data_IF_943243876632
#
_entry.id   IF_943243876632
#
_cell.length_a   1.000
_cell.length_b   1.000
_cell.length_c   1.000
_cell.angle_alpha   90.00
_cell.angle_beta   90.00
_cell.angle_gamma   90.00
#
_symmetry.space_group_name_H-M   'P 1'
#
loop_
_entity.id
_entity.type
_entity.pdbx_description
1 polymer ?
#
# COMPACT_ATOMS: atom_id res chain seq x y z
N UNK A 1 5.86 -6.97 19.22
CA UNK A 1 7.13 -5.84 17.98
C UNK A 1 5.76 -5.79 17.16
N UNK A 2 5.65 -4.41 16.45
CA UNK A 2 4.94 -4.44 15.72
C UNK A 2 4.61 -4.27 13.97
N UNK A 3 4.42 -4.89 13.49
CA UNK A 3 4.01 -5.46 11.87
C UNK A 3 5.47 -4.46 11.35
N UNK A 4 5.43 -3.37 11.50
CA UNK A 4 5.79 -2.25 10.87
C UNK A 4 7.64 -2.29 11.32
N UNK A 5 7.44 -2.62 12.92
CA UNK A 5 9.14 -2.76 13.18
C UNK A 5 9.53 -4.24 12.37
N UNK A 6 8.70 -5.10 12.44
CA UNK A 6 9.26 -6.33 11.43
C UNK A 6 10.01 -5.88 10.35
N UNK A 7 8.84 -5.53 9.78
CA UNK A 7 9.26 -5.17 8.04
C UNK A 7 10.65 -4.54 7.86
N UNK A 8 10.91 -3.35 9.20
CA UNK A 8 12.20 -2.17 8.98
C UNK A 8 13.30 -3.61 9.23
N UNK A 9 12.92 -4.68 10.31
CA UNK A 9 14.49 -5.51 10.36
C UNK A 9 14.40 -6.67 9.13
N UNK A 10 13.33 -6.32 8.50
CA UNK A 10 13.64 -7.69 7.28
C UNK A 10 14.36 -6.56 6.34
N UNK A 11 14.51 -5.23 6.48
CA UNK A 11 14.81 -4.41 5.21
C UNK A 11 16.41 -4.14 5.46
N UNK A 12 16.95 -4.18 7.07
CA UNK A 12 17.86 -4.08 7.92
C UNK A 12 18.72 -5.26 7.10
N UNK A 13 18.37 -6.68 7.47
CA UNK A 13 18.36 -8.01 7.54
C UNK A 13 19.92 -8.06 8.04
N UNK A 14 21.21 -7.90 7.57
CA UNK A 14 22.21 -8.18 8.12
C UNK A 14 23.39 -6.95 8.43
N UNK A 15 22.54 -5.55 7.49
CA UNK A 15 23.34 -4.49 8.00
C UNK A 15 23.29 -3.84 9.18
N UNK A 16 24.11 -2.83 9.97
CA UNK A 16 24.02 -2.51 10.75
C UNK A 16 23.16 -0.97 10.64
N UNK A 17 22.47 -0.20 11.42
CA UNK A 17 21.18 0.45 11.11
C UNK A 17 21.97 1.77 10.19
N UNK A 18 23.78 2.43 10.61
CA UNK A 18 24.79 3.40 9.92
C UNK A 18 24.48 2.36 8.02
N UNK A 19 25.13 1.68 8.11
CA UNK A 19 25.15 0.68 7.10
C UNK A 19 23.93 1.20 6.05
N UNK A 20 22.64 0.49 6.65
CA UNK A 20 21.23 0.91 5.94
C UNK A 20 20.85 2.76 5.71
N UNK A 21 21.42 3.50 6.86
CA UNK A 21 21.02 4.45 6.40
C UNK A 21 21.34 5.26 5.63
N UNK A 22 23.02 4.99 5.26
CA UNK A 22 23.71 5.34 4.39
C UNK A 22 23.30 4.52 2.97
N UNK A 23 23.27 3.14 2.35
CA UNK A 23 22.35 2.67 1.60
C UNK A 23 21.54 3.61 0.87
N UNK A 24 20.73 3.46 1.91
CA UNK A 24 19.08 4.80 1.56
C UNK A 24 19.86 5.71 0.80
N UNK A 25 20.42 6.50 1.97
CA UNK A 25 20.70 7.87 1.15
C UNK A 25 21.14 7.51 -0.18
N UNK A 26 22.42 6.44 -0.62
CA UNK A 26 22.91 6.29 -1.68
C UNK A 26 21.92 6.27 -3.13
N UNK A 27 21.04 5.42 -2.45
CA UNK A 27 19.61 4.81 -4.11
C UNK A 27 18.80 6.32 -3.80
N UNK A 28 18.48 6.94 -3.04
CA UNK A 28 16.98 8.13 -2.74
C UNK A 28 17.41 8.91 -2.38
N UNK A 29 18.78 9.76 -2.38
CA UNK A 29 19.04 11.04 -1.72
C UNK A 29 18.20 11.46 -0.85
N UNK A 30 18.00 11.08 -0.37
CA UNK A 30 17.38 11.13 1.21
C UNK A 30 17.99 10.46 2.92
N UNK A 31 18.62 11.41 3.66
CA UNK A 31 19.36 11.22 4.65
C UNK A 31 17.65 10.58 5.92
N UNK A 32 18.33 9.32 6.24
CA UNK A 32 17.37 8.93 7.47
C UNK A 32 18.30 8.86 8.49
N UNK A 33 18.87 9.24 9.73
CA UNK A 33 19.72 8.85 10.81
C UNK A 33 19.31 7.20 11.43
N UNK A 34 20.65 6.87 11.21
CA UNK A 34 20.44 5.95 12.18
C UNK A 34 19.47 5.20 13.40
N UNK A 35 19.31 5.84 14.44
CA UNK A 35 18.87 5.98 15.74
C UNK A 35 17.69 6.16 15.17
N UNK A 36 16.80 7.07 14.48
CA UNK A 36 15.65 6.52 13.84
C UNK A 36 15.19 5.64 13.16
N UNK A 37 16.35 5.15 12.52
CA UNK A 37 16.27 3.72 12.15
C UNK A 37 15.89 2.51 13.09
N UNK A 38 16.74 2.88 13.72
CA UNK A 38 16.68 1.87 15.44
C UNK A 38 14.96 2.21 15.80
N UNK A 39 14.63 3.27 16.21
CA UNK A 39 13.50 3.29 16.30
C UNK A 39 12.37 2.99 15.93
N UNK A 40 12.39 3.07 14.44
CA UNK A 40 11.35 2.42 13.72
C UNK A 40 11.76 0.76 13.83
N UNK A 41 12.60 0.03 13.87
CA UNK A 41 12.73 -1.19 13.93
C UNK A 41 11.92 -2.10 15.55
N UNK A 42 12.56 -0.88 16.68
CA UNK A 42 12.16 -1.21 17.64
C UNK A 42 10.62 -0.86 18.00
N UNK A 43 9.71 -0.03 17.44
CA UNK A 43 8.45 0.10 17.19
C UNK A 43 8.35 1.60 18.24
N UNK A 44 9.32 1.87 18.42
CA UNK A 44 9.37 3.30 19.50
C UNK A 44 8.93 4.30 18.78
N UNK A 45 9.04 4.11 17.65
CA UNK A 45 8.32 5.54 16.77
C UNK A 45 8.23 4.86 15.17
N UNK A 46 7.13 5.20 14.99
CA UNK A 46 6.01 5.37 13.22
C UNK A 46 6.40 5.85 12.25
N UNK A 47 7.14 5.75 10.90
CA UNK A 47 7.65 6.15 10.23
C UNK A 47 6.56 7.04 9.47
N UNK A 48 6.63 8.28 9.04
CA UNK A 48 6.03 9.04 8.75
C UNK A 48 5.78 8.53 7.15
N UNK A 49 4.50 9.43 6.45
CA UNK A 49 3.71 9.07 4.87
C UNK A 49 5.57 9.29 3.94
N UNK A 50 6.10 10.31 4.76
CA UNK A 50 7.36 10.97 3.43
C UNK A 50 8.50 9.44 3.96
N UNK A 51 8.50 9.12 4.77
CA UNK A 51 9.69 8.23 5.13
C UNK A 51 9.39 6.99 4.04
N UNK A 52 7.72 6.52 4.80
CA UNK A 52 7.62 5.42 3.95
C UNK A 52 7.87 5.42 2.68
N UNK A 53 7.28 6.32 1.63
CA UNK A 53 7.48 6.71 0.59
C UNK A 53 9.03 6.56 0.23
N UNK A 54 10.36 7.00 0.83
CA UNK A 54 11.85 6.76 0.59
C UNK A 54 12.13 5.48 0.70
N UNK A 55 11.58 4.63 1.74
CA UNK A 55 11.58 3.01 1.98
C UNK A 55 10.90 2.69 0.97
N UNK A 56 10.07 3.00 0.48
CA UNK A 56 9.20 1.95 -1.08
C UNK A 56 10.49 2.46 -1.72
N UNK A 57 11.12 3.60 -2.07
CA UNK A 57 12.04 3.85 -3.31
C UNK A 57 12.89 3.19 -3.11
N UNK A 58 13.65 2.88 -1.73
CA UNK A 58 14.87 2.30 -1.72
C UNK A 58 14.70 0.51 -1.78
N UNK A 59 13.55 0.01 -1.34
CA UNK A 59 13.68 -1.27 -1.34
C UNK A 59 12.77 -1.96 -2.39
N UNK A 60 11.79 -0.91 -3.52
CA UNK A 60 11.30 -1.67 -4.52
C UNK A 60 10.06 -1.59 -4.20
N UNK A 61 9.49 -2.03 -2.75
CA UNK A 61 8.26 -2.79 -2.55
C UNK A 61 7.13 -1.68 -2.47
N UNK A 62 5.92 -1.79 -2.69
CA UNK A 62 4.96 -0.91 -2.60
C UNK A 62 4.85 0.04 -1.43
N UNK A 63 4.26 1.20 -1.42
CA UNK A 63 3.96 1.77 0.51
C UNK A 63 3.21 0.51 1.18
N UNK A 64 1.99 0.28 0.14
CA UNK A 64 1.24 -0.63 1.02
C UNK A 64 1.90 -1.69 1.82
N UNK A 65 3.04 -2.10 1.33
CA UNK A 65 3.83 -3.51 1.84
C UNK A 65 4.07 -3.20 2.95
N UNK A 66 4.46 -1.91 3.46
CA UNK A 66 4.53 -1.61 5.08
C UNK A 66 3.66 -1.45 5.84
N UNK A 67 2.11 -1.39 5.39
CA UNK A 67 0.87 -1.19 6.11
C UNK A 67 -0.10 -2.85 6.24
N UNK A 68 0.32 -3.50 5.47
CA UNK A 68 -0.09 -4.50 5.35
C UNK A 68 0.07 -5.65 6.58
N UNK A 69 -0.30 -5.73 7.58
CA UNK A 69 -0.39 -6.75 8.38
C UNK A 69 0.12 -8.11 7.97
N UNK A 70 0.66 -8.75 8.33
CA UNK A 70 0.77 -10.20 8.11
C UNK A 70 -0.11 -11.40 7.95
N UNK A 71 -1.11 -10.81 8.90
CA UNK A 71 -2.45 -11.61 8.87
C UNK A 71 -3.58 -11.49 7.78
N UNK A 72 -2.97 -9.95 6.87
CA UNK A 72 -3.71 -9.37 5.46
C UNK A 72 -3.36 -9.81 4.48
N UNK A 73 -3.18 -11.19 3.63
CA UNK A 73 -3.79 -11.56 2.42
C UNK A 73 -4.30 -10.28 2.02
N UNK A 74 -3.11 -9.34 0.77
CA UNK A 74 -3.73 -8.36 0.10
C UNK A 74 -5.08 -7.64 -0.50
N UNK A 75 -5.46 -7.10 -0.19
CA UNK A 75 -6.77 -6.00 -1.03
C UNK A 75 -6.84 -4.33 -0.03
N UNK A 76 -6.20 -3.32 -0.74
CA UNK A 76 -6.75 -2.56 -1.55
C UNK A 76 -6.82 -1.46 -1.17
N UNK A 77 -6.85 -0.27 -2.38
CA UNK A 77 -7.81 0.80 -1.87
C UNK A 77 -8.96 0.89 -2.66
N UNK A 78 -9.68 0.42 -1.81
CA UNK A 78 -11.49 0.30 -1.60
C UNK A 78 -11.91 0.76 -0.34
N UNK A 79 -12.29 1.74 -0.24
CA UNK A 79 -13.13 2.74 1.20
C UNK A 79 -14.18 1.68 0.98
N UNK A 80 -14.15 0.58 1.14
CA UNK A 80 -15.80 -0.10 1.96
C UNK A 80 -15.73 0.46 3.10
N UNK A 81 -16.57 1.03 4.16
CA UNK A 81 -16.54 1.31 4.93
C UNK A 81 -16.07 0.31 5.94
N UNK A 82 -15.19 0.50 6.91
CA UNK A 82 -14.01 -0.72 7.46
C UNK A 82 -14.61 -2.22 7.45
N UNK A 83 -16.29 -2.65 8.02
CA UNK A 83 -16.87 -3.83 8.07
C UNK A 83 -17.60 -4.28 6.66
N UNK A 84 -17.86 -3.71 5.62
CA UNK A 84 -18.73 -3.83 4.99
C UNK A 84 -17.70 -4.73 3.72
N UNK A 85 -18.56 -6.28 3.42
CA UNK A 85 -17.62 -6.90 2.56
C UNK A 85 -18.01 -7.04 1.55
N UNK A 86 -17.76 -6.58 0.28
CA UNK A 86 -17.91 -6.88 -1.06
C UNK A 86 -18.79 -7.72 -1.67
N UNK A 87 -19.83 -7.87 -1.91
CA UNK A 87 -20.60 -9.17 -2.10
C UNK A 87 -19.99 -9.79 -3.56
N UNK A 88 -20.24 -11.34 -3.37
CA UNK A 88 -19.85 -12.10 -4.21
C UNK A 88 -19.80 -11.44 -5.27
N UNK A 89 -21.20 -11.54 -5.85
CA UNK A 89 -21.49 -11.26 -7.34
C UNK A 89 -20.61 -9.90 -8.14
N UNK A 90 -20.16 -8.72 -7.07
CA UNK A 90 -19.41 -7.81 -7.54
C UNK A 90 -17.87 -8.11 -7.63
N UNK A 91 -17.10 -9.39 -7.05
CA UNK A 91 -16.05 -9.80 -7.25
C UNK A 91 -15.84 -10.39 -8.67
N UNK A 92 -17.18 -11.33 -8.68
CA UNK A 92 -17.55 -11.88 -10.15
C UNK A 92 -17.04 -10.68 -11.29
N UNK A 93 -18.17 -9.61 -11.17
CA UNK A 93 -17.98 -9.09 -12.30
C UNK A 93 -16.69 -8.33 -12.39
N UNK A 94 -15.95 -7.87 -11.12
CA UNK A 94 -14.80 -7.21 -11.42
C UNK A 94 -13.74 -8.32 -12.63
N UNK A 95 -13.60 -9.50 -12.15
CA UNK A 95 -12.95 -10.42 -12.53
C UNK A 95 -13.22 -10.62 -13.85
N UNK A 96 -14.48 -10.28 -14.25
CA UNK A 96 -14.89 -10.56 -16.06
C UNK A 96 -14.00 -9.50 -16.28
N UNK A 97 -14.41 -8.03 -16.13
CA UNK A 97 -13.96 -7.13 -16.57
C UNK A 97 -12.18 -6.91 -16.84
N UNK A 98 -11.77 -7.60 -15.68
CA UNK A 98 -10.08 -7.52 -15.59
C UNK A 98 -9.39 -8.39 -16.74
N UNK A 99 -9.92 -9.63 -17.07
CA UNK A 99 -10.10 -10.91 -18.31
C UNK A 99 -10.18 -10.02 -19.40
N UNK A 100 -11.41 -9.47 -19.42
CA UNK A 100 -11.45 -8.94 -20.57
C UNK A 100 -10.56 -7.29 -21.31
N UNK A 101 -9.93 -7.46 -20.31
CA UNK A 101 -8.85 -6.32 -20.25
C UNK A 101 -10.03 -4.71 -20.62
N UNK A 102 -11.12 -4.70 -19.90
CA UNK A 102 -12.36 -3.13 -19.73
C UNK A 102 -11.32 -2.48 -18.96
N UNK A 103 -10.69 -1.30 -19.04
CA UNK A 103 -9.59 -0.61 -18.29
C UNK A 103 -10.98 0.12 -17.05
N UNK A 104 -10.38 0.66 -16.42
CA UNK A 104 -11.32 0.86 -14.73
C UNK A 104 -12.10 2.35 -15.53
N UNK A 105 -11.53 3.41 -16.62
CA UNK A 105 -12.20 4.20 -16.78
C UNK A 105 -13.46 3.98 -17.65
N UNK A 106 -13.58 2.91 -18.21
CA UNK A 106 -14.53 2.53 -19.01
C UNK A 106 -15.74 1.97 -18.36
N UNK A 107 -15.21 1.15 -17.04
CA UNK A 107 -16.50 0.96 -16.05
C UNK A 107 -17.29 1.96 -15.44
N UNK A 108 -15.77 2.80 -15.30
CA UNK A 108 -16.98 4.52 -14.41
C UNK A 108 -17.48 5.05 -15.28
N UNK A 109 -17.59 5.12 -17.33
CA UNK A 109 -18.37 5.88 -18.18
C UNK A 109 -20.12 4.79 -17.99
N UNK A 110 -19.46 3.27 -17.86
CA UNK A 110 -20.80 2.72 -18.06
C UNK A 110 -21.89 3.00 -16.82
N UNK A 111 -21.03 3.08 -15.73
CA UNK A 111 -21.91 3.51 -14.34
C UNK A 111 -22.86 4.36 -14.59
N UNK A 112 -21.94 5.69 -15.05
CA UNK A 112 -22.77 7.13 -15.05
C UNK A 112 -23.51 7.24 -16.04
N UNK A 113 -23.40 6.27 -17.21
CA UNK A 113 -24.70 6.13 -18.17
C UNK A 113 -26.04 5.09 -17.72
N UNK A 114 -25.51 4.20 -16.98
CA UNK A 114 -26.82 3.75 -15.92
C UNK A 114 -27.41 4.56 -15.21
N UNK A 115 -26.54 5.19 -14.23
CA UNK A 115 -27.63 6.16 -13.65
C UNK A 115 -28.48 7.21 -14.19
N UNK A 116 -27.73 7.58 -15.26
CA UNK A 116 -28.20 8.95 -16.40
C UNK A 116 -29.37 8.27 -17.15
N UNK A 117 -30.22 7.44 -17.12
CA UNK A 117 -30.68 6.34 -17.91
C UNK A 117 -31.76 5.90 -16.76
N UNK A 118 -31.42 5.23 -15.36
CA UNK A 118 -32.37 5.40 -14.25
C UNK A 118 -32.98 7.20 -14.37
N UNK A 119 -32.51 8.20 -14.01
CA UNK A 119 -33.05 9.29 -13.59
C UNK A 119 -34.10 9.69 -14.68
N UNK A 120 -34.17 9.23 -15.91
CA UNK A 120 -34.57 9.70 -17.62
C UNK A 120 -35.90 9.01 -17.32
N UNK A 121 -36.32 7.87 -16.33
CA UNK A 121 -37.24 7.05 -15.82
C UNK A 121 -38.37 7.31 -15.06
N UNK A 122 -37.68 8.07 -14.32
CA UNK A 122 -37.99 8.50 -12.91
C UNK A 122 -38.81 9.90 -12.99
#
# INVERSE_FOLDING_TARGET
MSEMSKKIGLIKGNLSYAELADKIYEKTGYKIHYTTLQKYATGKREPSKKVLRVLSAYTGKPVSWFLEDEDQEISGNFLVKENEEIPYEYQEVFKKAKDKKIPPSSLKLFIEAVEKARKEKT
#
